data_IF_052956628230
#
_entry.id   IF_052956628230
#
_cell.length_a   1.000
_cell.length_b   1.000
_cell.length_c   1.000
_cell.angle_alpha   90.00
_cell.angle_beta   90.00
_cell.angle_gamma   90.00
#
_symmetry.space_group_name_H-M   'P 1'
#
loop_
_entity.id
_entity.type
_entity.pdbx_description
1 polymer ?
#
# COMPACT_ATOMS: atom_id res chain seq x y z
N UNK A 1 10.27 -12.66 7.88
CA UNK A 1 9.49 -13.60 6.91
C UNK A 1 9.21 -12.47 5.54
N UNK A 2 8.96 -12.97 4.68
CA UNK A 2 8.54 -12.33 3.31
C UNK A 2 7.44 -12.08 3.04
N UNK A 3 6.68 -11.45 2.41
CA UNK A 3 5.47 -11.44 1.66
C UNK A 3 5.54 -12.66 0.51
N UNK A 4 4.49 -13.76 1.05
CA UNK A 4 4.44 -14.78 -0.45
C UNK A 4 4.42 -13.68 -1.41
N UNK A 5 4.85 -14.22 -3.01
CA UNK A 5 4.69 -14.11 -4.23
C UNK A 5 5.00 -12.53 -4.08
N UNK A 6 5.48 -11.81 -3.24
CA UNK A 6 5.36 -9.96 -3.25
C UNK A 6 6.04 -9.50 -5.18
N UNK A 7 6.57 -10.44 -5.89
CA UNK A 7 6.96 -10.17 -7.25
C UNK A 7 5.76 -9.91 -8.18
N UNK A 8 4.90 -10.65 -7.68
CA UNK A 8 3.48 -10.26 -8.25
C UNK A 8 2.23 -9.62 -7.63
N UNK A 9 2.69 -8.99 -6.36
CA UNK A 9 1.63 -7.84 -5.71
C UNK A 9 1.49 -7.06 -6.81
N UNK A 10 -0.14 -6.73 -6.36
CA UNK A 10 -0.74 -6.05 -7.12
C UNK A 10 -1.62 -4.88 -6.59
N UNK A 11 -1.05 -3.53 -7.23
CA UNK A 11 -1.93 -2.33 -6.51
C UNK A 11 -2.73 -1.65 -7.79
N UNK A 12 -4.29 -1.28 -7.64
CA UNK A 12 -4.78 -1.46 -8.90
C UNK A 12 -4.88 0.12 -8.96
N UNK A 13 -4.60 0.58 -10.34
CA UNK A 13 -5.14 2.14 -10.68
C UNK A 13 -6.21 2.99 -9.68
N UNK A 14 -7.16 1.87 -10.57
CA UNK A 14 -8.49 2.94 -9.32
C UNK A 14 -8.33 2.82 -7.96
N UNK A 15 -7.77 2.63 -7.17
CA UNK A 15 -7.27 2.40 -5.60
C UNK A 15 -6.55 3.17 -5.51
N UNK A 16 -5.53 3.70 -6.36
CA UNK A 16 -4.59 4.94 -6.07
C UNK A 16 -5.29 6.18 -6.24
N UNK A 17 -5.95 6.02 -7.88
CA UNK A 17 -6.95 7.41 -8.25
C UNK A 17 -7.95 7.57 -7.60
N UNK A 18 -9.11 6.92 -7.01
CA UNK A 18 -10.44 6.75 -6.29
C UNK A 18 -10.40 6.79 -5.18
N UNK A 19 -9.46 6.30 -4.62
CA UNK A 19 -9.70 6.15 -3.20
C UNK A 19 -8.21 6.87 -2.49
N UNK A 20 -6.85 6.65 -2.64
CA UNK A 20 -5.65 6.97 -1.88
C UNK A 20 -5.05 8.25 -2.23
N UNK A 21 -5.33 8.97 -3.49
CA UNK A 21 -5.20 10.39 -4.33
C UNK A 21 -6.35 11.07 -4.22
N UNK A 22 -7.65 10.65 -3.59
CA UNK A 22 -8.66 11.43 -4.17
C UNK A 22 -9.71 11.88 -3.30
N UNK A 23 -9.35 13.66 -2.62
CA UNK A 23 -9.99 14.23 -2.58
C UNK A 23 -12.00 14.16 -2.20
N UNK A 24 -12.39 13.53 -3.15
CA UNK A 24 -13.82 13.15 -3.05
C UNK A 24 -14.11 12.10 -2.44
N UNK A 25 -12.98 11.09 -1.83
CA UNK A 25 -13.75 9.80 -1.18
C UNK A 25 -13.99 10.54 0.43
N UNK A 26 -15.06 10.27 0.78
CA UNK A 26 -15.58 10.08 2.07
C UNK A 26 -14.50 9.53 2.76
N UNK A 27 -13.90 8.45 2.47
CA UNK A 27 -13.14 8.17 3.90
C UNK A 27 -11.67 8.28 3.35
N UNK A 28 -11.27 8.20 2.14
CA UNK A 28 -10.40 8.64 1.83
C UNK A 28 -9.61 9.72 2.16
N UNK A 29 -9.98 10.98 1.66
CA UNK A 29 -10.10 12.02 2.00
C UNK A 29 -8.69 12.07 2.56
N UNK A 30 -8.43 11.68 4.03
CA UNK A 30 -7.74 11.40 5.30
C UNK A 30 -6.17 10.93 4.93
N UNK A 31 -6.53 9.56 3.82
CA UNK A 31 -5.09 9.39 2.98
C UNK A 31 -4.38 10.38 2.18
N UNK A 32 -5.81 10.62 1.01
CA UNK A 32 -5.24 11.67 0.15
C UNK A 32 -4.51 13.02 0.41
N UNK A 33 -5.13 13.45 1.77
CA UNK A 33 -4.29 14.05 2.13
C UNK A 33 -2.87 14.28 2.90
N UNK A 34 -2.84 12.96 3.80
CA UNK A 34 -1.38 12.37 3.87
C UNK A 34 -0.25 12.33 3.07
N UNK A 35 -0.84 11.66 1.97
CA UNK A 35 -0.06 11.66 0.59
C UNK A 35 0.43 12.88 0.00
N UNK A 36 -0.79 13.85 -0.15
CA UNK A 36 -0.54 15.54 -0.59
C UNK A 36 0.38 15.90 0.11
N UNK A 37 0.45 16.32 1.68
CA UNK A 37 1.55 16.42 2.31
C UNK A 37 2.69 15.58 1.97
N UNK A 38 2.99 14.68 1.59
CA UNK A 38 4.14 13.82 1.92
C UNK A 38 4.60 14.52 0.18
N UNK A 39 3.66 14.78 -0.85
CA UNK A 39 4.04 15.69 -1.96
C UNK A 39 3.84 14.94 -3.21
N UNK A 40 3.03 13.24 -2.51
CA UNK A 40 2.29 13.37 -4.05
C UNK A 40 1.02 13.50 -4.44
N UNK A 41 0.63 14.31 -5.51
CA UNK A 41 -0.46 14.32 -6.42
C UNK A 41 -0.77 13.01 -7.36
N UNK A 42 -2.13 13.87 -8.36
CA UNK A 42 -2.61 12.75 -9.02
C UNK A 42 -1.71 12.33 -10.25
N UNK A 43 -0.82 12.89 -10.56
CA UNK A 43 -0.41 12.59 -11.76
C UNK A 43 1.20 11.35 -11.13
N UNK A 44 1.08 11.05 -9.55
CA UNK A 44 2.87 10.86 -9.09
C UNK A 44 1.77 8.94 -8.50
N UNK A 45 0.45 9.03 -9.58
CA UNK A 45 -0.18 7.82 -9.20
C UNK A 45 0.79 6.23 -9.53
N UNK A 46 2.07 6.16 -10.96
CA UNK A 46 2.95 5.17 -10.61
C UNK A 46 3.98 5.32 -9.33
N UNK A 47 4.41 6.76 -9.02
CA UNK A 47 5.68 6.67 -8.01
C UNK A 47 5.05 5.97 -6.97
N UNK A 48 3.99 6.24 -6.52
CA UNK A 48 3.13 5.83 -5.01
C UNK A 48 2.47 4.17 -5.41
N UNK A 49 2.85 4.09 -6.56
CA UNK A 49 2.59 2.68 -6.74
C UNK A 49 3.94 1.26 -6.30
N UNK A 50 5.02 2.25 -6.90
CA UNK A 50 6.01 1.40 -7.17
C UNK A 50 6.58 1.42 -5.45
N UNK A 51 6.55 2.80 -4.88
CA UNK A 51 6.71 2.42 -3.75
C UNK A 51 6.09 1.71 -2.32
N UNK A 52 4.98 1.41 -2.94
CA UNK A 52 4.21 0.60 -2.20
C UNK A 52 4.53 -0.99 -2.66
N UNK A 53 5.07 -1.33 -3.21
CA UNK A 53 5.30 -2.29 -4.22
C UNK A 53 6.97 -2.89 -4.23
N UNK A 54 7.33 -2.02 -3.91
CA UNK A 54 8.79 -1.63 -2.91
C UNK A 54 8.74 -2.45 -1.55
N UNK A 55 7.53 -1.98 -0.86
CA UNK A 55 7.37 -1.94 0.66
C UNK A 55 7.17 -3.81 0.42
N UNK A 56 6.64 -3.81 -0.21
CA UNK A 56 6.18 -5.19 -0.53
C UNK A 56 6.94 -6.46 -0.36
N UNK A 57 8.20 -6.42 -1.86
CA UNK A 57 9.50 -6.88 -2.07
C UNK A 57 10.35 -7.16 -0.87
N UNK A 58 11.05 -5.85 -0.47
CA UNK A 58 11.53 -5.65 -0.10
C UNK A 58 11.50 -5.89 1.89
N UNK A 59 10.60 -5.66 2.79
CA UNK A 59 10.30 -5.21 3.86
C UNK A 59 9.77 -6.68 4.29
N UNK A 60 9.63 -6.88 5.77
CA UNK A 60 9.80 -8.09 6.31
C UNK A 60 8.16 -8.09 7.18
N UNK A 61 7.51 -8.92 6.77
CA UNK A 61 6.01 -9.54 7.49
C UNK A 61 5.95 -8.72 8.74
N UNK A 62 5.25 -7.97 9.29
CA UNK A 62 5.36 -7.63 10.86
C UNK A 62 4.20 -8.09 11.77
N UNK A 63 2.96 -8.52 11.14
CA UNK A 63 1.41 -9.38 11.24
C UNK A 63 1.21 -9.90 10.11
N UNK A 64 0.54 -11.07 10.76
CA UNK A 64 -0.63 -12.02 9.34
C UNK A 64 -1.93 -12.48 11.00
N UNK A 65 -2.97 -12.20 9.73
CA UNK A 65 -3.65 -13.20 9.85
C UNK A 65 -4.73 -13.63 8.90
N UNK A 66 -4.80 -15.04 9.32
CA UNK A 66 -5.43 -15.90 8.74
C UNK A 66 -6.90 -16.04 8.95
N UNK A 67 -7.80 -15.96 7.68
CA UNK A 67 -9.20 -15.83 7.40
C UNK A 67 -9.89 -16.85 6.56
N UNK A 68 -11.14 -17.22 6.66
CA UNK A 68 -12.10 -17.77 5.73
C UNK A 68 -11.65 -17.46 4.22
N UNK A 69 -11.53 -16.02 3.94
CA UNK A 69 -11.53 -15.80 2.62
C UNK A 69 -9.91 -15.49 1.98
N UNK A 70 -8.70 -15.97 2.86
CA UNK A 70 -7.29 -15.96 2.76
C UNK A 70 -7.07 -15.17 4.33
N UNK A 71 -5.29 -14.50 3.58
CA UNK A 71 -4.19 -14.29 4.56
C UNK A 71 -4.28 -13.06 4.68
N UNK A 72 -4.44 -12.28 5.49
CA UNK A 72 -3.73 -10.85 5.58
C UNK A 72 -2.45 -10.61 6.30
N UNK A 73 -1.51 -9.92 5.47
CA UNK A 73 -0.49 -9.80 6.21
C UNK A 73 -0.02 -8.26 6.27
N UNK A 74 0.78 -7.65 7.49
CA UNK A 74 0.77 -6.18 7.57
C UNK A 74 2.26 -6.17 6.98
N UNK A 75 3.15 -5.21 6.19
CA UNK A 75 4.25 -4.90 5.94
C UNK A 75 4.40 -3.54 5.94
N UNK A 76 5.36 -3.23 6.65
CA UNK A 76 6.27 -2.00 7.20
C UNK A 76 7.50 -1.53 6.59
N UNK A 77 7.36 -0.60 6.08
CA UNK A 77 8.38 -0.19 5.63
C UNK A 77 8.45 1.31 4.92
N UNK A 78 9.94 2.04 4.94
CA UNK A 78 10.20 3.18 4.58
C UNK A 78 10.17 3.85 3.21
N UNK A 79 9.39 4.71 3.16
CA UNK A 79 9.12 5.49 1.36
C UNK A 79 10.06 6.84 1.28
N UNK A 80 10.76 7.08 -0.04
CA UNK A 80 11.10 8.63 0.36
C UNK A 80 10.02 9.56 -0.58
N UNK A 81 9.51 9.89 -0.10
CA UNK A 81 8.44 10.77 -0.48
C UNK A 81 9.21 11.89 -1.75
N UNK A 82 8.13 12.39 -2.63
CA UNK A 82 8.13 13.34 -3.49
C UNK A 82 8.77 14.69 -2.67
N UNK A 83 8.19 14.76 -1.47
CA UNK A 83 8.67 15.97 -1.05
C UNK A 83 10.07 15.64 -0.24
N UNK A 84 10.99 14.45 -0.24
CA UNK A 84 11.97 15.00 -0.02
C UNK A 84 12.16 13.82 1.50
N UNK A 85 10.80 14.18 2.10
CA UNK A 85 11.18 13.43 3.31
C UNK A 85 11.04 11.86 3.25
N UNK A 86 11.48 11.24 4.17
CA UNK A 86 11.22 9.46 4.34
C UNK A 86 10.60 9.36 5.45
N UNK A 87 8.94 8.47 5.14
CA UNK A 87 8.35 8.01 6.74
C UNK A 87 8.28 6.59 6.40
N UNK A 88 7.58 5.85 7.21
CA UNK A 88 7.62 4.82 7.27
C UNK A 88 5.66 4.78 7.40
N UNK A 89 5.60 3.85 6.66
CA UNK A 89 4.12 3.67 5.99
C UNK A 89 3.81 2.26 6.01
N UNK A 90 2.47 1.47 7.12
CA UNK A 90 2.31 0.53 6.92
C UNK A 90 1.67 0.27 5.54
N UNK A 91 1.47 -1.22 5.40
CA UNK A 91 0.95 -1.72 3.96
C UNK A 91 0.15 -3.10 4.62
N UNK A 92 -1.00 -2.38 3.91
CA UNK A 92 -2.15 -4.47 4.50
C UNK A 92 -2.13 -5.18 3.24
N UNK A 93 -1.71 -6.14 3.01
CA UNK A 93 -1.96 -7.30 1.62
C UNK A 93 -2.58 -8.49 2.17
N UNK A 94 -3.36 -9.00 1.38
CA UNK A 94 -3.86 -10.47 0.96
C UNK A 94 -3.43 -10.73 -0.04
N UNK A 95 -3.45 -12.55 0.69
CA UNK A 95 -3.34 -13.32 -0.41
C UNK A 95 -4.91 -14.53 0.05
N UNK A 96 -5.66 -14.41 -1.37
CA UNK A 96 -6.98 -14.65 -1.12
C UNK A 96 -7.12 -16.03 -1.39
N UNK A 97 -7.93 -16.74 -0.34
CA UNK A 97 -7.84 -18.11 -0.97
C UNK A 97 -8.49 -18.48 -2.31
N UNK A 98 -7.22 -19.39 -2.59
CA UNK A 98 -7.42 -19.86 -4.00
C UNK A 98 -6.36 -19.14 -5.17
N UNK A 99 -6.12 -18.08 -4.70
CA UNK A 99 -5.13 -17.26 -5.54
C UNK A 99 -3.96 -16.87 -4.88
N UNK A 100 -2.89 -16.30 -5.46
CA UNK A 100 -1.37 -16.38 -4.90
C UNK A 100 -0.65 -15.43 -4.84
N UNK A 101 -1.42 -13.93 -5.64
CA UNK A 101 -1.29 -12.62 -5.77
C UNK A 101 -1.40 -11.32 -4.61
N UNK A 102 -0.78 -11.19 -4.10
CA UNK A 102 -1.29 -10.13 -2.94
C UNK A 102 -1.93 -9.11 -3.75
N UNK A 103 -2.93 -8.75 -2.68
CA UNK A 103 -4.14 -7.62 -3.19
C UNK A 103 -3.81 -6.36 -2.18
N UNK A 104 -2.94 -5.39 -2.53
CA UNK A 104 -3.14 -4.48 -1.58
C UNK A 104 -4.65 -3.97 -0.88
N UNK A 105 -4.80 -3.93 0.33
CA UNK A 105 -5.85 -3.87 1.01
C UNK A 105 -6.04 -2.25 1.77
N UNK A 106 -5.21 -1.91 2.06
CA UNK A 106 -4.82 -0.30 3.04
C UNK A 106 -3.38 -0.11 2.91
N UNK A 107 -3.61 0.80 3.31
CA UNK A 107 -2.05 1.72 3.85
C UNK A 107 -2.56 2.66 4.47
N UNK A 108 -1.26 2.91 5.31
CA UNK A 108 -1.44 4.41 6.35
C UNK A 108 -0.30 4.53 7.11
N UNK A 109 0.16 5.75 7.46
CA UNK A 109 1.32 6.11 8.30
C UNK A 109 1.45 5.29 9.95
N UNK A 110 2.34 5.16 10.28
CA UNK A 110 2.89 4.85 11.66
C UNK A 110 3.70 5.78 12.70
#
# INVERSE_FOLDING_TARGET
>A
MELPNAGSAIVTTDKLRAYLLSDAHPVGQYKALFFKNLGYDEADTDILRQDLLNIAAEQGISDSQQSAYGTKYIVDGPVRAPSGNEVSIRTVWIVESGTSEPRLVTDYPI
#
